data_IF_457345080011
#
_entry.id   IF_457345080011
#
_cell.length_a   1.000
_cell.length_b   1.000
_cell.length_c   1.000
_cell.angle_alpha   90.00
_cell.angle_beta   90.00
_cell.angle_gamma   90.00
#
_symmetry.space_group_name_H-M   'P 1'
#
loop_
_entity.id
_entity.type
_entity.pdbx_description
1 polymer ?
#
# COMPACT_ATOMS: atom_id res chain seq x y z
N UNK A 1 13.75 -15.18 -15.09
CA UNK A 1 13.27 -14.50 -13.54
C UNK A 1 11.57 -14.80 -13.64
N UNK A 2 11.44 -15.71 -12.29
CA UNK A 2 9.73 -15.53 -12.38
C UNK A 2 9.26 -14.38 -11.70
N UNK A 3 8.86 -13.97 -12.66
CA UNK A 3 7.71 -12.95 -12.58
C UNK A 3 6.82 -12.80 -11.10
N UNK A 4 7.13 -12.14 -10.05
CA UNK A 4 6.07 -11.94 -9.44
C UNK A 4 4.54 -11.84 -9.82
N UNK A 5 3.68 -12.85 -9.04
CA UNK A 5 2.40 -12.17 -9.17
C UNK A 5 1.47 -11.54 -8.19
N UNK A 6 0.86 -10.53 -8.48
CA UNK A 6 0.22 -9.44 -8.46
C UNK A 6 -1.37 -10.52 -7.25
N UNK A 7 -1.54 -11.83 -7.65
CA UNK A 7 -2.89 -12.71 -6.63
C UNK A 7 -2.07 -13.21 -5.52
N UNK A 8 -1.06 -13.23 -5.66
CA UNK A 8 0.11 -14.24 -4.58
C UNK A 8 0.29 -12.77 -3.61
N UNK A 9 0.63 -11.93 -4.04
CA UNK A 9 0.90 -10.12 -3.32
C UNK A 9 -0.52 -10.04 -2.67
N UNK A 10 -1.46 -10.14 -3.19
CA UNK A 10 -2.63 -9.56 -2.57
C UNK A 10 -2.76 -10.36 -1.40
N UNK A 11 -2.77 -11.80 -1.82
CA UNK A 11 -2.98 -12.65 -0.73
C UNK A 11 -2.07 -12.59 0.68
N UNK A 12 -0.37 -12.51 0.04
CA UNK A 12 0.11 -11.95 1.21
C UNK A 12 -0.04 -11.03 2.30
N UNK A 13 -0.63 -9.35 1.22
CA UNK A 13 -0.86 -8.40 1.91
C UNK A 13 -2.36 -9.09 2.67
N UNK A 14 -2.88 -9.37 2.76
CA UNK A 14 -4.21 -9.78 3.36
C UNK A 14 -3.86 -10.59 4.62
N UNK A 15 -3.01 -11.28 4.39
CA UNK A 15 -2.72 -12.26 5.39
C UNK A 15 -2.14 -11.32 6.70
N UNK A 16 -0.99 -10.76 5.89
CA UNK A 16 0.46 -9.84 6.98
C UNK A 16 -1.12 -8.90 7.61
N UNK A 17 -2.00 -8.01 7.22
CA UNK A 17 -2.79 -7.30 7.72
C UNK A 17 -4.18 -7.88 8.85
N UNK A 18 -4.12 -8.65 8.38
CA UNK A 18 -4.96 -10.19 9.53
C UNK A 18 -4.40 -9.84 10.67
N UNK A 19 -2.97 -9.77 10.78
CA UNK A 19 -2.31 -9.56 12.40
C UNK A 19 -2.50 -8.24 13.08
N UNK A 20 -2.92 -8.14 14.11
CA UNK A 20 -3.10 -6.82 14.87
C UNK A 20 -1.97 -5.89 14.70
N UNK A 21 -0.86 -6.55 15.44
CA UNK A 21 0.71 -5.72 15.27
C UNK A 21 0.69 -5.38 14.69
N UNK A 22 0.60 -5.83 12.65
CA UNK A 22 1.40 -5.68 11.79
C UNK A 22 0.35 -4.35 10.88
N UNK A 23 -1.07 -4.66 11.34
CA UNK A 23 -1.80 -3.18 11.00
C UNK A 23 -2.06 -2.79 11.82
N UNK A 24 -1.03 -2.33 13.04
CA UNK A 24 -1.01 -1.00 13.81
C UNK A 24 0.19 -0.44 13.47
N UNK A 25 1.48 -1.54 13.37
CA UNK A 25 2.41 -0.40 12.78
C UNK A 25 2.38 0.00 11.52
N UNK A 26 1.96 -0.56 10.47
CA UNK A 26 1.05 -0.01 9.08
C UNK A 26 0.52 1.68 9.35
N UNK A 27 -0.71 0.94 10.10
CA UNK A 27 -1.21 2.17 10.14
C UNK A 27 -0.47 3.40 11.15
N UNK A 28 0.54 2.97 11.99
CA UNK A 28 1.72 3.69 12.33
C UNK A 28 2.13 4.92 11.74
N UNK A 29 2.71 4.00 10.50
CA UNK A 29 3.89 4.70 9.18
C UNK A 29 2.95 5.47 8.77
N UNK A 30 1.57 5.02 8.27
CA UNK A 30 0.78 5.78 7.28
C UNK A 30 0.51 7.03 8.04
N UNK A 31 -0.10 7.02 9.52
CA UNK A 31 -0.34 8.42 9.69
C UNK A 31 0.70 9.16 10.42
N UNK A 32 1.65 8.63 11.14
CA UNK A 32 2.74 9.69 11.32
C UNK A 32 4.06 10.31 10.26
N UNK A 33 4.51 9.42 9.44
CA UNK A 33 5.69 9.47 8.90
C UNK A 33 4.83 9.44 7.39
N UNK A 34 3.66 9.55 6.92
CA UNK A 34 3.26 9.61 5.56
C UNK A 34 3.14 8.35 4.81
N UNK A 35 3.85 7.48 5.15
CA UNK A 35 4.31 6.02 4.42
C UNK A 35 2.61 5.28 3.71
N UNK A 36 2.95 5.12 2.25
CA UNK A 36 1.79 4.84 1.59
C UNK A 36 2.18 3.26 2.11
N UNK A 37 1.15 2.48 2.42
CA UNK A 37 0.82 0.81 3.18
C UNK A 37 1.03 0.16 2.62
N UNK A 38 0.64 0.11 1.11
CA UNK A 38 0.83 -1.01 -0.25
C UNK A 38 2.36 -1.06 -0.63
N UNK A 39 2.89 0.46 -0.55
CA UNK A 39 4.45 -0.05 -0.45
C UNK A 39 5.07 -0.44 0.08
N UNK A 40 4.67 -0.10 1.78
CA UNK A 40 5.06 -1.07 2.75
C UNK A 40 4.86 -2.47 2.41
N UNK A 41 3.73 -2.99 2.42
CA UNK A 41 3.20 -4.53 2.15
C UNK A 41 3.91 -5.01 1.03
N UNK A 42 4.64 -4.19 0.07
CA UNK A 42 5.32 -4.87 -1.43
C UNK A 42 6.45 -4.71 -0.72
N UNK A 43 7.22 -4.30 0.15
CA UNK A 43 8.81 -4.32 0.79
C UNK A 43 8.71 -5.78 1.61
N UNK A 44 7.43 -5.61 2.35
CA UNK A 44 7.96 -6.71 3.33
C UNK A 44 7.34 -8.15 2.46
N UNK A 45 6.55 -7.83 1.29
CA UNK A 45 6.83 -9.07 0.36
C UNK A 45 7.83 -9.50 -0.16
N UNK A 46 8.41 -8.83 -0.82
CA UNK A 46 10.03 -8.98 -1.47
C UNK A 46 10.97 -9.23 -0.37
N UNK A 47 10.83 -9.02 1.33
CA UNK A 47 11.66 -9.15 1.88
C UNK A 47 11.21 -11.09 2.17
N UNK A 48 9.87 -11.13 2.19
CA UNK A 48 9.82 -13.19 2.33
C UNK A 48 10.19 -13.86 1.52
N UNK A 49 10.62 -13.25 0.08
CA UNK A 49 10.88 -13.80 -0.96
C UNK A 49 13.10 -13.69 -0.87
N UNK A 50 13.31 -13.32 -0.11
CA UNK A 50 14.63 -12.67 -0.18
C UNK A 50 15.05 -12.13 -0.91
N UNK A 51 14.32 -10.97 -1.07
CA UNK A 51 14.48 -10.23 -2.58
C UNK A 51 14.71 -8.82 -2.06
N UNK A 52 15.96 -7.88 -2.82
CA UNK A 52 16.37 -6.76 -1.98
C UNK A 52 15.69 -5.42 -3.54
N UNK A 53 15.47 -4.51 -2.63
CA UNK A 53 15.31 -3.35 -4.07
C UNK A 53 16.49 -2.39 -3.52
N UNK A 54 16.99 -1.51 -4.39
CA UNK A 54 18.05 -0.34 -4.12
C UNK A 54 16.86 0.97 -4.16
N UNK A 55 18.02 1.82 -3.83
CA UNK A 55 17.12 3.21 -4.06
C UNK A 55 16.71 4.36 -4.66
N UNK A 56 16.87 3.57 -6.30
CA UNK A 56 16.54 4.14 -7.29
C UNK A 56 15.50 3.23 -7.72
N UNK A 57 15.04 1.77 -7.81
CA UNK A 57 13.67 1.29 -7.51
C UNK A 57 12.38 1.27 -6.42
N UNK A 58 13.11 1.84 -5.39
CA UNK A 58 12.46 2.28 -4.75
C UNK A 58 11.75 3.69 -4.47
N UNK A 59 12.43 4.71 -5.65
CA UNK A 59 11.96 5.77 -5.90
C UNK A 59 10.88 5.18 -6.84
N UNK A 60 11.40 4.61 -7.90
CA UNK A 60 10.50 4.38 -8.99
C UNK A 60 9.12 3.78 -8.28
N UNK A 61 9.13 2.68 -7.38
CA UNK A 61 7.91 2.63 -6.52
C UNK A 61 7.16 3.33 -5.67
N UNK A 62 7.74 3.97 -5.60
CA UNK A 62 7.01 5.59 -4.20
C UNK A 62 6.37 6.53 -5.42
N UNK A 63 7.30 6.92 -6.88
CA UNK A 63 6.63 7.55 -7.68
C UNK A 63 5.12 7.09 -8.35
N UNK A 64 4.86 5.31 -8.03
CA UNK A 64 3.51 4.75 -8.81
C UNK A 64 2.61 4.67 -7.89
N UNK A 65 2.95 5.00 -6.45
CA UNK A 65 1.94 5.16 -5.57
C UNK A 65 1.58 6.60 -5.14
N UNK A 66 2.64 7.52 -5.21
CA UNK A 66 2.30 8.51 -5.44
C UNK A 66 1.09 8.97 -6.41
N UNK A 67 1.42 8.61 -7.63
CA UNK A 67 0.03 9.20 -8.26
C UNK A 67 -1.31 9.09 -8.20
N UNK A 68 -1.39 7.69 -7.55
CA UNK A 68 -2.68 7.19 -7.32
C UNK A 68 -3.10 7.79 -6.30
N UNK A 69 -2.29 7.84 -5.53
CA UNK A 69 -2.61 8.54 -3.62
C UNK A 69 -3.31 10.08 -4.27
N UNK A 70 -2.15 10.77 -4.79
CA UNK A 70 -2.52 12.37 -4.75
C UNK A 70 -3.34 12.48 -5.22
N UNK A 71 -4.36 11.86 -6.82
CA UNK A 71 -5.16 12.05 -7.48
C UNK A 71 -6.26 11.57 -7.28
N UNK A 72 -6.60 10.45 -6.44
CA UNK A 72 -7.59 9.61 -6.43
C UNK A 72 -8.29 9.06 -4.91
N UNK A 73 -6.92 8.43 -4.35
CA UNK A 73 -7.17 7.74 -3.19
C UNK A 73 -7.29 8.74 -2.09
N UNK A 74 -6.26 10.13 -1.86
CA UNK A 74 -6.66 11.00 -0.57
C UNK A 74 -8.09 11.51 -0.98
N UNK A 75 -8.43 12.04 -2.32
CA UNK A 75 -10.29 12.22 -2.29
C UNK A 75 -10.98 11.24 -1.91
N UNK A 76 -11.12 10.36 -2.18
CA UNK A 76 -12.08 9.73 -1.47
C UNK A 76 -11.89 9.46 -0.10
N UNK A 77 -10.87 9.24 0.60
CA UNK A 77 -10.38 8.92 1.70
C UNK A 77 -11.41 10.44 2.53
N UNK A 78 -10.89 11.68 1.92
CA UNK A 78 -11.26 13.22 2.32
C UNK A 78 -12.79 13.04 2.16
N UNK A 79 -13.40 12.49 1.43
CA UNK A 79 -15.23 12.19 1.15
C UNK A 79 -15.28 11.32 2.19
N UNK A 80 -15.02 10.31 2.33
CA UNK A 80 -15.19 9.03 3.85
C UNK A 80 -15.14 9.67 4.68
N UNK A 81 -13.87 10.50 5.31
CA UNK A 81 -13.74 11.50 6.58
C UNK A 81 -15.26 12.28 6.75
N UNK A 82 -15.57 13.28 6.00
CA UNK A 82 -16.27 14.41 5.49
C UNK A 82 -17.79 13.86 5.78
N UNK A 83 -17.90 12.43 4.92
CA UNK A 83 -19.39 11.75 5.15
C UNK A 83 -19.78 11.65 7.27
N UNK A 84 -18.11 11.23 7.47
CA UNK A 84 -18.77 10.70 8.91
C UNK A 84 -19.12 11.00 9.89
N UNK A 85 -18.27 12.50 9.87
CA UNK A 85 -18.00 14.01 10.64
C UNK A 85 -20.02 14.17 10.23
N UNK A 86 -20.05 14.37 9.07
CA UNK A 86 -21.83 14.54 9.09
C UNK A 86 -22.95 13.72 8.62
N UNK A 87 -22.68 12.27 9.43
CA UNK A 87 -23.05 10.90 9.51
C UNK A 87 -24.72 11.33 9.53
N UNK A 88 -25.13 11.79 10.82
CA UNK A 88 -26.72 12.57 11.66
C UNK A 88 -27.60 13.03 10.37
N UNK A 89 -26.50 13.85 9.39
CA UNK A 89 -27.65 14.38 8.32
C UNK A 89 -27.98 13.54 7.14
N UNK A 90 -27.56 12.58 7.21
CA UNK A 90 -27.04 11.98 5.65
C UNK A 90 -28.11 10.24 5.90
N UNK A 91 -29.05 10.83 5.37
CA UNK A 91 -30.27 9.29 5.33
C UNK A 91 -29.59 7.95 4.93
N UNK A 92 -28.83 7.75 4.11
CA UNK A 92 -28.37 6.76 3.95
C UNK A 92 -26.77 6.62 4.37
N UNK A 93 -26.27 7.11 5.25
CA UNK A 93 -24.90 6.75 5.38
C UNK A 93 -24.21 5.73 5.10
N UNK A 94 -24.93 4.36 5.95
CA UNK A 94 -24.49 3.22 5.73
C UNK A 94 -24.17 2.52 4.70
N UNK A 95 -25.13 2.71 3.16
CA UNK A 95 -24.48 2.21 2.31
C UNK A 95 -23.80 2.60 1.86
N UNK A 96 -23.81 4.38 1.98
CA UNK A 96 -22.48 5.46 1.63
C UNK A 96 -21.58 5.21 1.93
N UNK A 97 -21.14 4.83 2.71
CA UNK A 97 -20.35 4.21 3.50
C UNK A 97 -19.30 3.06 2.91
N UNK A 98 -20.13 2.08 2.95
CA UNK A 98 -20.00 0.56 2.11
C UNK A 98 -19.56 0.69 0.90
N UNK A 99 -20.18 1.53 0.44
CA UNK A 99 -19.73 1.34 -1.11
C UNK A 99 -18.51 2.04 -1.46
N UNK A 100 -17.97 3.65 -0.56
CA UNK A 100 -17.10 4.13 -0.63
C UNK A 100 -15.36 3.30 -0.49
N UNK A 101 -16.15 2.42 0.97
CA UNK A 101 -15.06 1.50 1.62
C UNK A 101 -14.47 0.77 0.45
N UNK A 102 -15.69 -0.13 -0.33
CA UNK A 102 -15.61 -0.78 -1.14
C UNK A 102 -14.48 -0.19 -2.64
N UNK A 103 -14.71 0.80 -2.84
CA UNK A 103 -13.88 1.70 -3.76
C UNK A 103 -12.71 1.71 -3.31
N UNK A 104 -12.45 2.20 -2.21
CA UNK A 104 -11.29 2.31 -1.70
C UNK A 104 -10.46 1.45 -1.55
N UNK A 105 -10.90 -0.24 -1.52
CA UNK A 105 -10.71 -1.93 -1.36
C UNK A 105 -9.68 -1.59 -2.88
N UNK A 106 -10.83 -1.40 -4.05
CA UNK A 106 -10.66 -2.05 -5.16
C UNK A 106 -9.67 -1.14 -5.78
N UNK A 107 -9.20 0.01 -5.49
CA UNK A 107 -8.32 1.11 -5.56
C UNK A 107 -6.77 0.82 -5.27
N UNK A 108 -6.78 0.20 -3.82
CA UNK A 108 -5.58 -0.38 -2.90
C UNK A 108 -5.47 -2.13 -3.74
N UNK A 109 -6.34 -2.44 -4.24
CA UNK A 109 -5.53 -3.54 -5.43
C UNK A 109 -4.93 -3.39 -7.06
N UNK A 110 -5.70 -2.13 -6.81
CA UNK A 110 -5.20 -1.56 -8.48
C UNK A 110 -3.87 -0.85 -8.19
N UNK A 111 -3.60 -0.59 -6.81
CA UNK A 111 -2.44 0.24 -6.24
C UNK A 111 -1.42 -0.93 -6.41
N UNK A 112 -2.00 -2.09 -5.96
CA UNK A 112 -0.95 -3.30 -5.88
C UNK A 112 -0.38 -4.24 -7.11
N UNK A 113 -1.09 -3.65 -7.64
CA UNK A 113 -1.08 -4.61 -9.34
C UNK A 113 -0.08 -3.19 -9.97
N UNK A 114 -0.25 -2.44 -9.58
CA UNK A 114 0.72 -1.66 -10.74
C UNK A 114 1.98 -1.21 -9.94
N UNK A 115 2.06 -1.95 -8.75
CA UNK A 115 3.43 -2.22 -8.11
C UNK A 115 4.30 -3.28 -8.62
N UNK A 116 3.61 -4.17 -8.67
CA UNK A 116 3.92 -5.84 -9.24
C UNK A 116 4.32 -5.81 -10.55
N UNK A 117 3.83 -4.52 -11.13
CA UNK A 117 4.11 -4.16 -12.43
C UNK A 117 5.55 -3.54 -12.52
N UNK A 118 5.81 -2.71 -11.93
CA UNK A 118 6.67 -1.97 -11.91
C UNK A 118 7.76 -2.69 -11.40
N UNK A 119 7.97 -3.37 -10.06
CA UNK A 119 8.69 -4.73 -9.71
C UNK A 119 9.10 -5.41 -10.38
N UNK A 120 8.22 -6.23 -11.48
CA UNK A 120 9.23 -6.72 -12.11
C UNK A 120 9.56 -6.56 -13.50
N UNK A 121 9.91 -5.16 -13.87
CA UNK A 121 10.42 -4.52 -14.35
C UNK A 121 11.90 -3.95 -14.13
N UNK A 122 12.11 -4.25 -12.47
CA UNK A 122 13.02 -4.14 -11.85
C UNK A 122 14.46 -5.50 -11.94
N UNK A 123 15.23 -5.37 -11.71
CA UNK A 123 16.54 -5.93 -11.48
C UNK A 123 16.90 -6.34 -10.16
N UNK A 124 15.57 -7.64 -9.36
CA UNK A 124 15.98 -7.46 -8.12
C UNK A 124 17.25 -8.57 -7.95
N UNK A 125 17.83 -8.10 -6.51
CA UNK A 125 18.86 -9.29 -6.29
C UNK A 125 18.40 -10.02 -5.01
N UNK A 126 18.65 -11.31 -5.10
CA UNK A 126 18.81 -12.26 -4.00
C UNK A 126 19.83 -11.90 -2.59
N UNK A 127 19.13 -11.38 -1.29
CA UNK A 127 19.58 -11.41 -0.43
C UNK A 127 19.27 -12.36 0.97
N UNK A 128 20.14 -12.79 1.72
CA UNK A 128 19.65 -13.85 2.60
C UNK A 128 19.13 -13.16 3.68
N UNK A 129 19.17 -11.67 4.08
CA UNK A 129 18.90 -11.17 5.33
C UNK A 129 17.96 -9.76 4.60
N UNK A 130 17.24 -9.56 3.35
CA UNK A 130 16.72 -8.40 2.60
C UNK A 130 15.49 -7.59 4.07
N UNK A 131 16.23 -6.68 4.54
CA UNK A 131 15.77 -5.31 4.92
C UNK A 131 15.15 -3.91 3.73
N UNK A 132 14.11 -4.39 2.78
CA UNK A 132 13.56 -3.34 2.36
C UNK A 132 12.57 -2.26 2.82
N UNK A 133 12.35 -2.51 4.38
CA UNK A 133 11.73 -1.49 4.99
C UNK A 133 12.27 -0.22 5.71
N UNK A 134 13.10 -1.06 5.52
CA UNK A 134 14.57 0.07 6.81
C UNK A 134 14.55 0.71 5.99
N UNK A 135 15.23 0.58 4.56
CA UNK A 135 15.66 1.58 2.99
C UNK A 135 14.28 2.25 2.70
N UNK A 136 13.01 2.05 2.82
CA UNK A 136 11.89 3.10 2.87
C UNK A 136 11.63 4.21 3.88
N UNK A 137 12.33 4.05 5.33
CA UNK A 137 11.68 4.17 6.23
C UNK A 137 12.86 5.45 6.26
N UNK A 138 13.79 5.74 5.83
CA UNK A 138 15.26 6.57 5.44
C UNK A 138 14.81 7.48 4.45
N UNK A 139 13.55 7.96 4.10
CA UNK A 139 13.52 8.49 3.06
C UNK A 139 12.89 9.78 4.14
N UNK A 140 13.01 10.39 3.36
CA UNK A 140 12.15 12.11 4.38
C UNK A 140 11.32 12.44 3.02
N UNK A 141 9.34 12.67 3.16
CA UNK A 141 9.67 13.49 1.76
C UNK A 141 9.21 14.60 2.90
#
# INVERSE_FOLDING_TARGET
MNLLNSDHFWQFACTLYAKPVQQQTLLELQNQQGKNVNLCLLLLYLDSLNLVVNSQQLGVLTQVVNELDNNVMQQLRAARSYLKVHQQAITDYANIRKELLSAELKLEKQQQQMLINAVNECELVECAEPNNIELYLKISF
#
